data_IF_711557142656
#
_entry.id   IF_711557142656
#
_cell.length_a   1.000
_cell.length_b   1.000
_cell.length_c   1.000
_cell.angle_alpha   90.00
_cell.angle_beta   90.00
_cell.angle_gamma   90.00
#
_symmetry.space_group_name_H-M   'P 1'
#
loop_
_entity.id
_entity.type
_entity.pdbx_description
1 polymer ?
#
# COMPACT_ATOMS: atom_id res chain seq x y z
N UNK A 1 -34.31 0.38 2.23
CA UNK A 1 -33.32 0.21 1.91
C UNK A 1 -32.99 0.98 1.95
N UNK A 2 -31.77 1.30 1.81
CA UNK A 2 -31.08 2.01 1.38
C UNK A 2 -30.06 2.15 2.08
N UNK A 3 -30.28 1.24 3.33
CA UNK A 3 -29.47 1.53 4.52
C UNK A 3 -28.24 2.02 4.77
N UNK A 4 -27.16 0.90 3.70
CA UNK A 4 -25.76 1.01 3.27
C UNK A 4 -25.75 1.81 2.64
N UNK A 5 -26.31 2.86 1.58
CA UNK A 5 -26.26 3.89 1.00
C UNK A 5 -26.52 5.47 2.01
N UNK A 6 -27.16 5.67 2.77
CA UNK A 6 -27.41 5.87 3.65
C UNK A 6 -25.96 6.22 4.45
N UNK A 7 -25.14 4.79 4.96
CA UNK A 7 -23.95 4.96 5.72
C UNK A 7 -22.62 5.57 5.26
N UNK A 8 -22.76 5.37 3.83
CA UNK A 8 -21.54 5.74 2.96
C UNK A 8 -21.46 7.37 2.95
N UNK A 9 -23.28 7.87 2.32
CA UNK A 9 -22.98 9.27 2.47
C UNK A 9 -22.54 10.06 3.93
N UNK A 10 -23.35 9.51 4.94
CA UNK A 10 -22.90 9.81 6.25
C UNK A 10 -21.36 9.98 6.55
N UNK A 11 -20.57 8.76 6.34
CA UNK A 11 -19.73 9.11 6.02
C UNK A 11 -18.43 10.13 6.10
N UNK A 12 -18.76 10.65 4.78
CA UNK A 12 -18.41 11.26 3.61
C UNK A 12 -17.62 10.37 2.35
N UNK A 13 -16.45 10.38 2.20
CA UNK A 13 -15.37 9.96 1.28
C UNK A 13 -15.10 9.41 2.00
N UNK A 14 -14.83 7.71 2.08
CA UNK A 14 -14.33 7.05 2.73
C UNK A 14 -13.02 7.23 2.39
N UNK A 15 -11.89 7.13 2.99
CA UNK A 15 -10.45 6.88 2.70
C UNK A 15 -9.66 5.81 2.75
N UNK A 16 -8.91 5.61 1.39
CA UNK A 16 -8.79 4.27 0.65
C UNK A 16 -7.03 4.95 0.64
N UNK A 17 -6.23 4.14 1.47
CA UNK A 17 -4.97 4.17 1.77
C UNK A 17 -4.02 3.09 0.65
N UNK A 18 -3.08 3.16 0.86
CA UNK A 18 -1.75 2.16 0.21
C UNK A 18 -0.79 2.50 0.73
N UNK A 19 -0.84 1.32 1.64
CA UNK A 19 0.54 0.55 2.55
C UNK A 19 1.54 0.51 1.96
N UNK A 20 2.83 0.68 1.74
CA UNK A 20 3.87 0.65 0.79
C UNK A 20 4.87 -0.52 1.47
N UNK A 21 5.74 -1.30 0.78
CA UNK A 21 5.57 -2.28 1.12
C UNK A 21 6.41 -2.48 2.22
N UNK A 22 7.72 -1.42 2.43
CA UNK A 22 8.04 -1.09 3.54
C UNK A 22 7.38 -1.27 4.73
N UNK A 23 6.19 -0.60 4.82
CA UNK A 23 5.35 -0.68 5.88
C UNK A 23 4.63 -2.06 6.28
N UNK A 24 4.70 -2.66 5.46
CA UNK A 24 4.12 -4.35 5.54
C UNK A 24 5.30 -5.10 6.09
N UNK A 25 6.52 -4.57 5.78
CA UNK A 25 7.57 -5.00 5.80
C UNK A 25 7.95 -5.32 7.33
N UNK A 26 8.13 -3.74 7.66
CA UNK A 26 8.49 -2.89 9.37
C UNK A 26 7.30 -4.32 10.12
N UNK A 27 6.00 -4.17 10.00
CA UNK A 27 5.08 -4.31 10.54
C UNK A 27 5.55 -6.13 10.83
N UNK A 28 5.60 -7.08 9.89
CA UNK A 28 5.54 -8.13 9.77
C UNK A 28 6.97 -8.65 10.47
N UNK A 29 8.18 -7.46 10.25
CA UNK A 29 9.83 -8.23 10.46
C UNK A 29 9.71 -7.51 11.85
N UNK A 30 8.98 -6.83 12.75
CA UNK A 30 8.87 -6.51 13.83
C UNK A 30 10.12 -5.05 14.07
N UNK A 31 10.20 -4.22 13.00
CA UNK A 31 11.31 -3.35 12.94
C UNK A 31 10.21 -2.21 13.78
N UNK A 32 11.80 -1.24 13.33
CA UNK A 32 11.40 0.17 14.31
C UNK A 32 9.93 0.44 14.03
N UNK A 33 9.62 0.65 12.99
CA UNK A 33 8.49 1.37 12.74
C UNK A 33 7.26 0.48 12.53
N UNK A 34 7.37 -0.58 13.12
CA UNK A 34 5.94 -1.66 13.57
C UNK A 34 4.92 -0.98 13.91
N UNK A 35 5.26 -0.51 15.06
CA UNK A 35 4.20 0.11 15.98
C UNK A 35 3.59 1.66 15.43
N UNK A 36 4.26 2.03 14.09
CA UNK A 36 3.52 3.31 13.54
C UNK A 36 2.73 2.61 12.36
N UNK A 37 3.38 1.65 11.98
CA UNK A 37 2.60 1.02 10.74
C UNK A 37 0.87 0.16 11.07
N UNK A 38 1.17 -0.32 12.53
CA UNK A 38 0.31 -1.03 13.04
C UNK A 38 -0.98 -0.72 12.66
N UNK A 39 -1.57 0.42 13.36
CA UNK A 39 -2.97 0.72 12.92
C UNK A 39 -3.65 0.24 11.77
N UNK A 40 -2.86 1.15 10.60
CA UNK A 40 -3.29 0.67 9.49
C UNK A 40 -3.10 -0.89 8.64
N UNK A 41 -2.21 -1.10 8.94
CA UNK A 41 -2.01 -2.85 8.72
C UNK A 41 -2.95 -3.51 9.15
N UNK A 42 -3.87 -3.56 10.38
CA UNK A 42 -4.47 -4.25 11.24
C UNK A 42 -5.81 -4.23 10.65
N UNK A 43 -5.78 -3.13 10.52
CA UNK A 43 -7.30 -2.29 10.06
C UNK A 43 -7.48 -2.48 8.45
N UNK A 44 -7.03 -3.00 7.27
CA UNK A 44 -6.60 -3.49 6.51
C UNK A 44 -7.93 -4.55 5.33
N UNK A 45 -8.47 -3.33 4.80
CA UNK A 45 -9.12 -4.51 4.31
C UNK A 45 -9.79 -4.32 2.49
N UNK A 46 -10.32 -4.74 2.16
CA UNK A 46 -10.73 -4.80 0.39
C UNK A 46 -11.67 -3.38 0.50
N UNK A 47 -11.90 -2.90 1.21
CA UNK A 47 -12.79 -1.68 0.98
C UNK A 47 -12.11 -0.06 1.68
N UNK A 48 -11.03 -0.59 2.15
CA UNK A 48 -10.05 0.75 2.51
C UNK A 48 -8.98 0.23 2.25
N UNK A 49 -8.40 -0.54 1.63
CA UNK A 49 -6.84 -0.54 1.26
C UNK A 49 -6.85 -1.35 0.20
N UNK A 50 -5.43 -0.27 -1.01
CA UNK A 50 -5.13 -1.48 -2.21
C UNK A 50 -3.66 -1.66 -1.73
N UNK A 51 -3.84 -2.98 -2.69
CA UNK A 51 -2.22 -3.12 -2.12
C UNK A 51 -1.76 -3.50 -3.90
N UNK A 52 -0.62 -2.89 -4.88
CA UNK A 52 -0.30 -3.38 -5.95
C UNK A 52 0.07 -4.70 -5.62
N UNK A 53 0.40 -5.52 -6.99
CA UNK A 53 0.68 -6.44 -7.04
C UNK A 53 2.46 -6.44 -7.05
N UNK A 54 3.15 -5.34 -7.35
CA UNK A 54 4.18 -5.34 -6.79
C UNK A 54 4.59 -5.37 -5.55
N UNK A 55 3.70 -4.98 -4.69
CA UNK A 55 4.07 -4.81 -3.05
C UNK A 55 3.79 -6.22 -2.45
N UNK A 56 3.11 -7.48 -3.03
CA UNK A 56 2.96 -8.26 -3.26
C UNK A 56 4.22 -8.81 -3.18
N UNK A 57 4.73 -8.85 -4.31
CA UNK A 57 6.23 -9.61 -4.17
C UNK A 57 7.25 -9.35 -3.59
N UNK A 58 7.07 -7.76 -3.40
CA UNK A 58 8.20 -7.14 -2.33
C UNK A 58 8.53 -8.12 -0.67
N UNK A 59 6.95 -7.81 -0.39
CA UNK A 59 6.80 -8.20 0.83
C UNK A 59 7.17 -9.86 1.22
N UNK A 60 6.34 -10.45 0.12
CA UNK A 60 7.03 -11.84 0.41
C UNK A 60 8.15 -12.46 0.04
N UNK A 61 8.69 -11.76 -0.69
CA UNK A 61 10.28 -12.02 -0.79
C UNK A 61 11.20 -11.60 0.21
N UNK A 62 10.68 -10.55 0.66
CA UNK A 62 11.47 -10.07 1.98
C UNK A 62 11.78 -10.45 3.01
N UNK A 63 10.20 -11.15 3.59
CA UNK A 63 10.02 -11.34 4.55
C UNK A 63 10.34 -13.16 4.72
N UNK A 64 10.44 -13.64 3.56
CA UNK A 64 10.48 -15.11 3.48
C UNK A 64 12.16 -15.48 3.65
N UNK A 65 12.92 -14.29 3.06
CA UNK A 65 14.63 -14.19 3.22
C UNK A 65 14.46 -14.11 4.59
N UNK A 66 13.59 -12.91 5.61
CA UNK A 66 14.31 -12.78 6.85
C UNK A 66 13.79 -13.45 7.57
N UNK A 67 12.52 -14.04 8.06
CA UNK A 67 11.59 -14.95 8.80
C UNK A 67 11.22 -16.23 8.57
N UNK A 68 11.42 -16.50 7.18
CA UNK A 68 10.89 -17.89 6.43
C UNK A 68 9.76 -18.02 5.98
N UNK A 69 9.49 -19.34 5.26
CA UNK A 69 7.81 -19.23 4.96
C UNK A 69 6.70 -19.08 5.47
N UNK A 70 6.41 -19.62 6.76
CA UNK A 70 5.64 -19.49 7.20
C UNK A 70 5.16 -17.73 7.95
N UNK A 71 6.15 -17.18 8.14
CA UNK A 71 5.89 -15.35 8.04
C UNK A 71 5.40 -15.22 6.79
N UNK A 72 6.54 -15.47 6.05
CA UNK A 72 5.95 -14.63 4.39
C UNK A 72 4.53 -15.16 4.19
N UNK A 73 3.91 -16.54 4.52
CA UNK A 73 2.64 -17.01 3.86
C UNK A 73 1.28 -15.84 4.60
N UNK A 74 1.94 -16.12 6.25
CA UNK A 74 0.80 -15.18 6.90
C UNK A 74 1.06 -13.49 6.60
N UNK A 75 1.59 -12.64 6.05
CA UNK A 75 2.07 -11.65 5.37
C UNK A 75 1.53 -11.46 3.93
N UNK A 76 1.29 -12.60 3.33
CA UNK A 76 0.75 -12.90 1.72
C UNK A 76 -1.06 -12.83 2.66
N UNK A 77 -1.91 -13.83 3.58
CA UNK A 77 -2.59 -13.94 4.16
C UNK A 77 -3.22 -12.63 4.08
N UNK A 78 -2.51 -11.55 5.40
CA UNK A 78 -2.76 -10.09 5.58
C UNK A 78 -3.19 -9.63 4.30
N UNK A 79 -2.27 -9.37 3.44
CA UNK A 79 -2.25 -8.61 1.91
C UNK A 79 -3.22 -8.85 1.07
N UNK A 80 -3.60 -9.67 1.40
CA UNK A 80 -4.92 -10.61 0.62
C UNK A 80 -6.13 -10.77 0.99
N UNK A 81 -6.51 -9.81 2.30
CA UNK A 81 -8.00 -9.24 2.51
C UNK A 81 -8.04 -7.45 2.17
N UNK A 82 -6.76 -7.36 1.69
CA UNK A 82 -7.06 -5.98 0.57
C UNK A 82 -7.56 -5.98 -0.76
N UNK A 83 -7.59 -4.97 -1.64
CA UNK A 83 -7.81 -4.93 -2.49
C UNK A 83 -6.70 -5.11 -3.69
N UNK A 84 -6.39 -6.72 -4.13
CA UNK A 84 -5.32 -6.54 -4.92
C UNK A 84 -5.15 -6.22 -5.87
N UNK A 85 -4.30 -4.76 -6.46
CA UNK A 85 -4.09 -4.22 -7.83
C UNK A 85 -3.22 -4.91 -8.62
N UNK A 86 -3.62 -5.36 -10.05
CA UNK A 86 -2.75 -6.00 -10.74
C UNK A 86 -1.95 -4.84 -11.69
N UNK A 87 -0.73 -5.29 -11.73
CA UNK A 87 0.29 -4.16 -13.01
C UNK A 87 -0.25 -4.71 -14.49
N UNK A 88 -1.29 -4.11 -15.01
CA UNK A 88 -1.94 -3.77 -15.92
C UNK A 88 -1.19 -3.18 -17.10
N UNK A 89 -0.92 -3.45 -18.74
CA UNK A 89 -0.25 -2.55 -19.16
C UNK A 89 -0.81 -0.71 -19.01
N UNK A 90 -1.93 -0.92 -18.62
CA UNK A 90 -2.02 1.07 -18.79
C UNK A 90 -1.56 1.40 -17.85
N UNK A 91 -1.58 0.74 -16.66
CA UNK A 91 -0.99 1.00 -15.23
C UNK A 91 0.48 1.34 -15.11
N UNK A 92 1.21 0.36 -15.98
CA UNK A 92 2.49 0.47 -16.18
C UNK A 92 2.92 1.54 -17.18
N UNK A 93 2.11 2.04 -18.28
CA UNK A 93 2.55 3.57 -18.95
C UNK A 93 2.65 4.32 -17.83
N UNK A 94 1.30 4.42 -17.60
CA UNK A 94 1.15 5.34 -16.37
C UNK A 94 2.57 5.69 -15.37
N UNK A 95 2.41 4.77 -14.77
CA UNK A 95 3.95 4.46 -13.81
C UNK A 95 4.99 4.64 -14.62
N UNK A 96 5.59 4.31 -16.04
CA UNK A 96 6.74 4.71 -16.49
C UNK A 96 7.14 6.66 -16.66
N UNK A 97 5.52 7.27 -16.80
CA UNK A 97 5.74 8.44 -17.47
C UNK A 97 5.81 9.38 -15.80
N UNK A 98 5.69 8.73 -14.83
CA UNK A 98 5.78 8.93 -13.78
C UNK A 98 7.01 8.54 -13.08
N UNK A 99 8.13 7.80 -13.15
CA UNK A 99 9.05 7.25 -13.19
C UNK A 99 10.02 8.58 -13.77
N UNK A 100 9.79 9.17 -15.23
CA UNK A 100 10.07 9.62 -16.25
C UNK A 100 10.06 11.24 -15.56
N UNK A 101 8.77 11.83 -14.85
CA UNK A 101 8.74 13.06 -14.72
C UNK A 101 9.30 13.25 -13.25
N UNK A 102 9.07 12.55 -12.70
CA UNK A 102 10.08 12.65 -11.05
C UNK A 102 10.99 11.77 -10.19
N UNK A 103 11.80 11.18 -11.41
CA UNK A 103 12.84 10.46 -10.89
C UNK A 103 12.76 9.46 -10.07
N UNK A 104 11.86 8.36 -9.94
CA UNK A 104 11.36 7.25 -9.28
C UNK A 104 11.78 6.32 -9.83
N UNK A 105 11.80 5.40 -8.93
CA UNK A 105 12.57 3.91 -9.33
C UNK A 105 11.13 3.01 -9.74
N UNK A 106 11.12 1.82 -9.94
CA UNK A 106 10.13 1.04 -10.44
C UNK A 106 9.10 0.96 -9.56
N UNK A 107 9.14 0.77 -8.53
CA UNK A 107 8.22 -0.08 -7.43
C UNK A 107 7.59 1.64 -6.72
N UNK A 108 8.36 2.74 -6.83
CA UNK A 108 7.74 3.90 -6.19
C UNK A 108 6.69 4.23 -7.11
N UNK A 109 7.20 4.25 -8.64
CA UNK A 109 5.99 4.43 -9.70
C UNK A 109 5.18 3.58 -9.53
N UNK A 110 5.31 2.87 -9.38
CA UNK A 110 4.15 1.80 -9.70
C UNK A 110 3.27 1.76 -8.29
N UNK A 111 3.63 2.27 -7.27
CA UNK A 111 2.85 2.00 -6.15
C UNK A 111 2.11 3.66 -5.95
N UNK A 112 2.85 5.02 -6.66
CA UNK A 112 2.30 5.97 -6.96
C UNK A 112 1.65 5.94 -8.19
N UNK A 113 1.30 5.76 -9.30
CA UNK A 113 0.31 5.45 -10.43
C UNK A 113 -0.71 4.79 -9.28
N UNK A 114 -0.67 3.35 -8.89
CA UNK A 114 -1.67 2.70 -8.38
C UNK A 114 -2.73 3.77 -7.37
N UNK A 115 -2.11 4.36 -6.15
CA UNK A 115 -2.31 5.46 -5.51
C UNK A 115 -3.07 6.28 -5.91
N UNK A 116 -2.97 6.84 -7.48
CA UNK A 116 -3.51 7.96 -8.26
C UNK A 116 -4.86 7.46 -8.84
N UNK A 117 -4.61 6.20 -9.61
CA UNK A 117 -5.67 5.24 -10.27
C UNK A 117 -6.92 5.53 -9.01
N UNK A 118 -6.70 5.09 -8.03
CA UNK A 118 -7.83 4.30 -6.56
C UNK A 118 -8.07 5.54 -5.50
N UNK A 119 -7.58 6.55 -6.07
CA UNK A 119 -7.89 8.13 -5.06
C UNK A 119 -6.85 7.82 -3.56
N UNK A 120 -5.90 6.96 -3.62
CA UNK A 120 -5.32 6.69 -2.43
C UNK A 120 -4.36 7.25 -1.70
N UNK A 121 -4.62 7.23 -0.38
CA UNK A 121 -3.26 8.08 0.59
C UNK A 121 -2.23 7.29 0.68
N UNK A 122 -1.06 7.61 0.23
CA UNK A 122 0.33 6.19 0.61
C UNK A 122 0.87 6.34 1.97
N UNK A 123 0.57 5.44 2.30
CA UNK A 123 0.82 5.47 4.08
C UNK A 123 2.42 4.83 3.88
N UNK A 124 3.54 5.91 4.18
CA UNK A 124 4.96 5.09 3.75
C UNK A 124 5.73 6.00 4.58
N UNK A 125 7.29 5.94 4.76
CA UNK A 125 8.23 6.30 5.33
C UNK A 125 9.76 6.74 4.52
N UNK A 126 9.04 6.18 3.51
CA UNK A 126 10.15 6.27 1.94
C UNK A 126 10.03 7.81 1.86
N UNK A 127 11.59 8.60 2.51
CA UNK A 127 11.61 10.02 1.78
C UNK A 127 11.52 10.44 0.53
N UNK A 128 11.32 9.48 -0.33
CA UNK A 128 11.66 9.98 -2.13
C UNK A 128 10.22 10.28 -2.15
N UNK A 129 9.19 10.07 -1.51
CA UNK A 129 7.94 9.52 -1.94
C UNK A 129 6.94 11.29 -0.88
N UNK A 130 7.78 11.55 0.06
CA UNK A 130 7.13 12.47 0.73
C UNK A 130 6.71 13.96 0.73
N UNK A 131 7.20 14.26 -0.59
CA UNK A 131 6.30 15.64 -0.58
C UNK A 131 5.35 15.32 -2.34
N UNK A 132 5.17 14.18 -2.35
CA UNK A 132 3.99 13.66 -3.01
C UNK A 132 2.78 14.21 -2.31
N UNK A 133 1.76 14.69 -3.06
CA UNK A 133 -0.02 14.93 -2.28
C UNK A 133 -0.70 14.19 -1.52
N UNK A 134 -0.30 12.29 -2.39
CA UNK A 134 -1.21 11.75 -1.67
C UNK A 134 -0.69 10.85 -0.45
N UNK A 135 0.49 11.79 0.06
CA UNK A 135 1.76 10.41 0.60
C UNK A 135 1.30 10.85 1.97
N UNK A 136 1.07 9.99 3.38
CA UNK A 136 1.06 10.23 4.56
C UNK A 136 2.69 9.47 4.80
N UNK A 137 3.51 10.96 5.71
CA UNK A 137 4.55 9.94 6.39
C UNK A 137 4.47 9.71 7.26
N UNK A 138 5.58 8.64 7.34
CA UNK A 138 5.53 8.06 8.90
C UNK A 138 7.03 7.86 8.92
N UNK A 139 6.73 8.33 10.22
CA UNK A 139 8.06 8.55 11.27
C UNK A 139 8.32 8.47 12.25
N UNK A 140 9.25 7.83 13.32
CA UNK A 140 9.57 7.08 14.09
C UNK A 140 9.11 8.05 15.55
#
# INVERSE_FOLDING_TARGET
MCGHEQTQKRRGPLLTILIDSYGWIEYFADGPLAESYAPYVEKADAENTVTPAVVVYEVYKKIKNAKGEQKALEAYAQMSRTKIVELTSILALKAADISIAFSLGMVDSIILATAKEHNAQIITSDQHLKSQKQVKHISK
#
